data_IF_535987873637
#
_entry.id   IF_535987873637
#
_cell.length_a   1.000
_cell.length_b   1.000
_cell.length_c   1.000
_cell.angle_alpha   90.00
_cell.angle_beta   90.00
_cell.angle_gamma   90.00
#
_symmetry.space_group_name_H-M   'P 1'
#
loop_
_entity.id
_entity.type
_entity.pdbx_description
1 polymer ?
#
# COMPACT_ATOMS: atom_id res chain seq x y z
N UNK A 1 2.73 35.47 20.79
CA UNK A 1 2.29 34.40 19.87
C UNK A 1 3.27 33.60 19.90
N UNK A 2 3.23 31.92 20.82
CA UNK A 2 3.72 31.52 20.56
C UNK A 2 4.34 30.17 19.99
N UNK A 3 4.83 30.03 19.29
CA UNK A 3 5.07 29.36 17.68
C UNK A 3 4.79 28.13 18.34
N UNK A 4 3.55 27.67 18.14
CA UNK A 4 3.09 25.89 18.62
C UNK A 4 3.17 24.79 17.69
N UNK A 5 4.32 25.30 16.68
CA UNK A 5 4.86 24.11 15.73
C UNK A 5 5.79 23.24 15.97
N UNK A 6 6.59 23.10 16.99
CA UNK A 6 7.27 22.27 17.44
C UNK A 6 6.33 21.02 17.45
N UNK A 7 6.97 19.80 16.79
CA UNK A 7 6.13 18.57 16.69
C UNK A 7 6.77 18.10 17.84
N UNK A 8 5.32 17.70 19.01
CA UNK A 8 5.64 16.91 19.91
C UNK A 8 6.86 15.84 19.86
N UNK A 9 8.16 15.79 20.07
CA UNK A 9 9.39 14.72 20.45
C UNK A 9 8.67 13.26 20.83
N UNK A 10 8.20 12.41 20.04
CA UNK A 10 8.05 10.97 20.09
C UNK A 10 9.20 10.24 20.29
N UNK A 11 10.15 10.47 20.93
CA UNK A 11 10.92 9.64 20.27
C UNK A 11 11.46 8.03 20.38
N UNK A 12 10.44 7.41 20.58
CA UNK A 12 9.81 6.20 20.26
C UNK A 12 9.11 5.82 18.97
N UNK A 13 8.35 6.83 18.45
CA UNK A 13 7.75 6.77 17.78
C UNK A 13 8.94 6.65 16.24
N UNK A 14 10.06 7.17 16.14
CA UNK A 14 11.09 7.05 15.26
C UNK A 14 11.35 5.93 14.95
N UNK A 15 11.33 5.27 16.52
CA UNK A 15 12.23 3.74 16.48
C UNK A 15 11.12 2.79 16.10
N UNK A 16 9.89 2.87 16.02
CA UNK A 16 8.57 1.75 15.67
C UNK A 16 8.44 2.15 14.51
N UNK A 17 8.53 3.25 14.01
CA UNK A 17 8.60 3.49 12.45
C UNK A 17 9.26 3.22 11.44
N UNK A 18 10.76 2.91 12.21
CA UNK A 18 11.73 2.09 11.23
C UNK A 18 11.16 0.73 11.22
N UNK A 19 11.07 0.18 12.59
CA UNK A 19 10.83 -1.33 12.93
C UNK A 19 9.39 -1.82 12.09
N UNK A 20 8.56 -0.92 11.24
CA UNK A 20 7.20 -1.52 11.07
C UNK A 20 7.62 -1.42 9.87
N UNK A 21 8.58 -0.55 8.87
CA UNK A 21 8.88 -0.13 7.34
C UNK A 21 9.82 -1.64 7.40
N UNK A 22 10.74 -1.97 8.23
CA UNK A 22 11.63 -3.38 8.22
C UNK A 22 10.56 -4.80 7.84
N UNK A 23 9.44 -4.75 8.69
CA UNK A 23 8.16 -6.01 8.15
C UNK A 23 7.48 -5.68 7.69
N UNK A 24 7.92 -4.51 7.00
CA UNK A 24 6.74 -4.14 5.92
C UNK A 24 7.39 -4.40 3.93
N UNK A 25 8.49 -4.29 4.50
CA UNK A 25 9.51 -4.97 3.17
C UNK A 25 9.47 -6.11 2.42
N UNK A 26 10.01 -7.66 3.52
CA UNK A 26 9.24 -8.69 2.49
C UNK A 26 8.43 -8.81 1.65
N UNK A 27 6.80 -8.28 2.96
CA UNK A 27 5.54 -8.22 2.16
C UNK A 27 5.59 -7.73 1.05
N UNK A 28 5.83 -5.94 0.71
CA UNK A 28 5.51 -5.80 -0.50
C UNK A 28 7.03 -6.76 -1.50
N UNK A 29 8.15 -6.79 -1.48
CA UNK A 29 9.10 -7.94 -2.14
C UNK A 29 8.50 -8.89 -2.70
N UNK A 30 7.30 -9.48 -1.63
CA UNK A 30 5.96 -10.79 -2.09
C UNK A 30 5.27 -10.81 -3.07
N UNK A 31 4.71 -9.40 -3.05
CA UNK A 31 4.13 -8.35 -4.03
C UNK A 31 4.25 -7.77 -5.11
N UNK A 32 5.43 -7.74 -5.29
CA UNK A 32 6.34 -8.06 -6.53
C UNK A 32 6.60 -8.60 -6.98
N UNK A 33 7.32 -9.99 -6.39
CA UNK A 33 7.14 -11.32 -7.11
C UNK A 33 5.93 -11.62 -7.70
N UNK A 34 4.90 -11.82 -7.03
CA UNK A 34 3.49 -12.45 -7.15
C UNK A 34 3.11 -11.34 -8.69
N UNK A 35 3.21 -10.02 -8.54
CA UNK A 35 3.20 -9.18 -9.88
C UNK A 35 3.95 -9.64 -11.23
N UNK A 36 5.55 -9.76 -11.08
CA UNK A 36 6.24 -10.19 -12.06
C UNK A 36 6.12 -11.73 -12.41
N UNK A 37 5.51 -12.65 -11.80
CA UNK A 37 5.15 -13.70 -11.89
C UNK A 37 3.94 -14.17 -12.91
N UNK A 38 2.87 -13.31 -12.25
CA UNK A 38 1.69 -13.20 -13.36
C UNK A 38 1.82 -12.50 -14.31
N UNK A 39 2.66 -11.20 -14.58
CA UNK A 39 3.43 -10.89 -15.86
C UNK A 39 3.93 -11.78 -16.88
N UNK A 40 5.07 -12.49 -16.51
CA UNK A 40 5.35 -13.22 -16.86
C UNK A 40 4.56 -14.75 -17.71
N UNK A 41 3.69 -14.94 -16.85
CA UNK A 41 2.54 -16.10 -17.48
C UNK A 41 1.54 -15.21 -18.82
N UNK A 42 1.29 -13.84 -18.20
CA UNK A 42 0.35 -13.23 -19.82
C UNK A 42 1.73 -13.43 -20.74
N UNK A 43 2.47 -12.89 -20.57
CA UNK A 43 3.88 -12.88 -21.73
C UNK A 43 3.53 -14.67 -22.91
N UNK A 44 3.69 -15.15 -21.79
CA UNK A 44 3.80 -16.88 -22.03
C UNK A 44 2.58 -16.98 -22.81
N UNK A 45 1.27 -16.97 -21.89
CA UNK A 45 0.12 -16.93 -22.53
C UNK A 45 -0.02 -16.09 -23.83
N UNK A 46 0.02 -15.06 -23.82
CA UNK A 46 0.04 -14.10 -25.24
C UNK A 46 1.23 -14.64 -26.23
N UNK A 47 1.68 -15.28 -26.31
CA UNK A 47 3.14 -15.59 -27.41
C UNK A 47 2.19 -17.07 -27.54
N UNK A 48 1.61 -17.83 -27.01
CA UNK A 48 1.65 -18.99 -27.58
C UNK A 48 0.05 -18.73 -28.33
N UNK A 49 -1.05 -17.87 -27.52
CA UNK A 49 -2.01 -17.00 -28.43
C UNK A 49 -1.61 -16.28 -30.03
N UNK A 50 -0.75 -15.89 -29.60
CA UNK A 50 -0.53 -15.58 -31.37
C UNK A 50 0.14 -16.48 -32.25
N UNK A 51 0.94 -17.44 -32.18
CA UNK A 51 1.74 -18.44 -32.23
C UNK A 51 0.34 -19.59 -32.99
N UNK A 52 -0.97 -19.95 -31.89
CA UNK A 52 -1.90 -20.62 -32.23
C UNK A 52 -2.62 -19.61 -33.50
N UNK A 53 -2.50 -18.18 -33.27
CA UNK A 53 -3.69 -17.13 -34.66
C UNK A 53 -3.00 -17.18 -35.65
N UNK A 54 -1.70 -17.50 -35.96
CA UNK A 54 -0.72 -17.73 -37.09
C UNK A 54 -0.77 -18.63 -37.60
N UNK A 55 -0.77 -19.78 -36.92
CA UNK A 55 -1.13 -20.90 -37.80
C UNK A 55 -2.45 -21.60 -37.94
N UNK A 56 -3.54 -20.46 -37.52
CA UNK A 56 -5.29 -20.34 -37.90
C UNK A 56 -4.95 -19.63 -39.52
N UNK A 57 -3.81 -18.84 -39.80
CA UNK A 57 -4.05 -17.79 -40.75
C UNK A 57 -3.12 -18.11 -41.97
N UNK A 58 -3.07 -19.67 -41.89
CA UNK A 58 -1.61 -20.19 -43.47
C UNK A 58 -0.88 -19.43 -43.61
N UNK A 59 -0.16 -19.53 -44.46
CA UNK A 59 1.20 -19.04 -45.09
C UNK A 59 0.32 -17.92 -46.37
N UNK A 60 -0.53 -18.28 -46.99
CA UNK A 60 -0.96 -17.50 -47.86
C UNK A 60 -1.82 -15.93 -47.67
N UNK A 61 -1.97 -15.55 -46.59
CA UNK A 61 -2.62 -14.13 -46.26
C UNK A 61 -2.01 -13.31 -46.03
N UNK A 62 -0.40 -13.28 -46.75
CA UNK A 62 -0.08 -11.95 -46.71
C UNK A 62 -0.17 -11.26 -48.21
N UNK A 63 -1.34 -10.79 -48.49
CA UNK A 63 -1.97 -9.58 -49.37
C UNK A 63 -0.77 -9.05 -50.12
N UNK A 64 -0.72 -9.44 -51.58
CA UNK A 64 0.36 -8.73 -52.23
C UNK A 64 -0.74 -7.41 -53.19
N UNK A 65 -0.26 -6.15 -52.91
CA UNK A 65 -0.53 -5.06 -52.92
C UNK A 65 -1.17 -5.03 -54.63
N UNK A 66 -2.26 -4.95 -54.85
CA UNK A 66 -2.42 -4.87 -56.46
C UNK A 66 -2.03 -3.71 -56.87
N UNK A 67 -0.97 -4.40 -57.91
CA UNK A 67 -0.47 -3.70 -59.24
C UNK A 67 -1.52 -3.83 -60.88
N UNK A 68 -1.77 -3.25 -61.30
CA UNK A 68 -1.57 -3.02 -63.16
C UNK A 68 -3.24 -3.61 -63.14
N UNK A 69 -3.92 -2.82 -63.74
CA UNK A 69 -5.03 -2.32 -64.72
C UNK A 69 -4.36 -2.65 -65.54
N UNK A 70 -5.10 -3.78 -66.61
CA UNK A 70 -4.73 -3.47 -68.07
C UNK A 70 -6.18 -4.40 -68.91
N UNK A 71 -6.91 -4.01 -69.28
CA UNK A 71 -8.21 -4.50 -69.42
C UNK A 71 -8.26 -5.31 -71.39
N UNK A 72 -8.17 -6.36 -71.60
CA UNK A 72 -8.56 -6.92 -73.05
C UNK A 72 -9.38 -7.74 -72.77
N UNK A 73 -10.10 -7.49 -74.50
CA UNK A 73 -11.69 -7.86 -74.86
C UNK A 73 -12.55 -8.75 -74.73
N UNK A 74 -13.50 -9.12 -74.73
CA UNK A 74 -14.60 -10.51 -74.63
C UNK A 74 -14.11 -11.06 -75.95
N UNK A 75 -13.45 -12.02 -75.50
CA UNK A 75 -13.89 -13.61 -76.71
C UNK A 75 -14.45 -14.67 -75.79
N UNK A 76 -15.44 -15.36 -76.39
CA UNK A 76 -16.24 -16.62 -76.32
C UNK A 76 -15.18 -17.53 -74.74
N UNK A 77 -15.83 -17.90 -73.80
CA UNK A 77 -15.53 -18.40 -72.42
C UNK A 77 -16.36 -19.90 -72.59
N UNK A 78 -15.48 -20.87 -73.43
CA UNK A 78 -15.89 -22.02 -73.42
C UNK A 78 -15.06 -22.60 -72.00
N UNK A 79 -16.17 -23.40 -71.46
CA UNK A 79 -15.91 -23.56 -69.73
C UNK A 79 -14.93 -25.14 -69.55
N UNK A 80 -13.55 -24.33 -69.50
CA UNK A 80 -12.90 -25.57 -69.09
C UNK A 80 -12.44 -26.12 -67.79
N UNK A 81 -13.61 -24.92 -66.96
CA UNK A 81 -13.26 -25.07 -65.37
C UNK A 81 -13.81 -26.33 -64.82
N UNK A 82 -14.42 -27.29 -65.60
CA UNK A 82 -15.21 -28.49 -64.72
C UNK A 82 -14.45 -29.56 -65.44
N UNK A 83 -12.75 -29.38 -65.38
CA UNK A 83 -12.28 -30.28 -65.63
C UNK A 83 -10.63 -30.47 -65.60
N UNK A 84 -10.17 -29.52 -64.39
CA UNK A 84 -9.11 -29.26 -63.74
C UNK A 84 -9.19 -29.74 -62.86
N UNK A 85 -8.79 -31.15 -62.51
CA UNK A 85 -7.99 -31.57 -61.18
C UNK A 85 -8.63 -31.65 -60.05
N UNK A 86 -9.21 -32.85 -59.83
CA UNK A 86 -9.13 -33.74 -58.37
C UNK A 86 -7.38 -33.52 -57.54
N UNK A 87 -7.17 -32.53 -56.59
CA UNK A 87 -6.40 -31.75 -56.40
C UNK A 87 -6.49 -31.80 -55.05
N UNK A 88 -6.10 -33.34 -53.93
CA UNK A 88 -6.53 -33.41 -53.08
C UNK A 88 -5.35 -32.12 -51.93
N UNK A 89 -5.92 -31.16 -51.37
CA UNK A 89 -5.40 -30.64 -50.65
C UNK A 89 -5.75 -31.42 -49.38
N UNK A 90 -4.62 -31.95 -48.42
CA UNK A 90 -5.16 -32.40 -47.44
C UNK A 90 -4.90 -32.25 -46.08
N UNK A 91 -5.75 -30.57 -45.99
CA UNK A 91 -6.50 -30.67 -44.64
C UNK A 91 -7.50 -30.85 -44.47
N UNK A 92 -7.68 -32.01 -43.72
CA UNK A 92 -8.51 -32.62 -43.46
C UNK A 92 -9.22 -31.37 -41.89
N UNK A 93 -11.23 -31.32 -42.71
CA UNK A 93 -11.82 -31.03 -41.36
C UNK A 93 -11.28 -31.27 -39.86
N UNK A 94 -10.38 -32.22 -39.57
CA UNK A 94 -9.98 -32.34 -38.00
C UNK A 94 -8.74 -31.80 -37.94
N UNK A 95 -7.92 -31.11 -38.63
CA UNK A 95 -6.54 -30.49 -38.52
C UNK A 95 -7.56 -29.03 -38.06
N UNK A 96 -8.48 -28.51 -39.16
CA UNK A 96 -8.93 -27.19 -38.94
C UNK A 96 -9.13 -27.00 -38.08
N UNK A 97 -9.84 -28.08 -36.83
CA UNK A 97 -10.82 -28.00 -35.34
C UNK A 97 -10.42 -28.28 -34.66
N UNK A 98 -8.57 -29.29 -34.86
CA UNK A 98 -7.87 -28.78 -33.95
C UNK A 98 -6.69 -27.86 -33.85
N UNK A 99 -6.75 -27.15 -34.51
CA UNK A 99 -6.36 -25.55 -34.74
C UNK A 99 -7.18 -24.33 -33.83
N UNK A 100 -8.34 -24.62 -34.33
CA UNK A 100 -9.81 -23.89 -34.11
C UNK A 100 -9.87 -24.40 -32.31
N UNK A 101 -9.53 -25.19 -31.83
CA UNK A 101 -9.71 -25.72 -30.43
C UNK A 101 -7.99 -25.11 -29.49
N UNK A 102 -6.95 -25.31 -30.16
CA UNK A 102 -5.89 -24.64 -29.73
C UNK A 102 -6.14 -23.47 -29.23
N UNK A 103 -6.18 -22.67 -30.22
CA UNK A 103 -6.55 -20.99 -29.95
C UNK A 103 -7.82 -20.79 -29.26
N UNK A 104 -8.74 -21.29 -28.87
CA UNK A 104 -9.64 -21.31 -27.95
C UNK A 104 -9.24 -21.10 -26.75
N UNK A 105 -8.70 -22.28 -26.46
CA UNK A 105 -7.44 -23.11 -25.37
C UNK A 105 -6.48 -21.65 -25.04
N UNK A 106 -5.80 -21.38 -26.06
CA UNK A 106 -4.91 -20.48 -25.64
C UNK A 106 -5.47 -18.85 -25.29
N UNK A 107 -6.29 -18.95 -25.74
CA UNK A 107 -7.35 -17.51 -25.35
C UNK A 107 -7.87 -17.60 -24.24
N UNK A 108 -8.81 -18.70 -23.78
CA UNK A 108 -8.94 -18.92 -22.22
C UNK A 108 -8.06 -18.80 -21.41
N UNK A 109 -7.05 -19.60 -21.12
CA UNK A 109 -5.38 -19.58 -20.87
C UNK A 109 -4.99 -17.53 -20.53
N UNK A 110 -4.99 -16.98 -21.53
CA UNK A 110 -4.18 -15.65 -21.30
C UNK A 110 -5.59 -14.87 -20.78
N UNK A 111 -6.49 -14.75 -21.05
CA UNK A 111 -7.97 -14.26 -20.21
C UNK A 111 -7.67 -14.66 -18.65
N UNK A 112 -7.90 -15.89 -18.36
CA UNK A 112 -7.13 -16.29 -17.05
C UNK A 112 -6.19 -15.74 -16.59
N UNK A 113 -5.01 -15.41 -16.88
CA UNK A 113 -3.70 -15.36 -16.43
C UNK A 113 -3.53 -13.44 -16.54
N UNK A 114 -4.40 -12.40 -17.23
CA UNK A 114 -4.59 -11.18 -17.44
C UNK A 114 -5.51 -10.99 -15.89
N UNK A 115 -6.32 -11.59 -15.95
CA UNK A 115 -7.52 -11.77 -14.36
C UNK A 115 -6.56 -11.89 -13.13
N UNK A 116 -5.73 -12.76 -13.24
CA UNK A 116 -4.81 -13.45 -12.27
C UNK A 116 -3.84 -12.04 -11.98
N UNK A 117 -3.23 -11.38 -12.75
CA UNK A 117 -2.30 -9.69 -13.25
C UNK A 117 -2.84 -9.18 -12.02
N UNK A 118 -4.36 -8.66 -13.08
CA UNK A 118 -5.31 -7.66 -11.92
C UNK A 118 -5.30 -7.69 -10.80
N UNK A 119 -5.60 -8.99 -10.73
CA UNK A 119 -5.85 -9.55 -8.92
C UNK A 119 -5.12 -9.21 -8.22
N UNK A 120 -3.67 -9.33 -8.37
CA UNK A 120 -2.56 -9.16 -7.76
C UNK A 120 -2.21 -7.64 -7.79
N UNK A 121 -2.14 -6.81 -8.61
CA UNK A 121 -2.30 -5.18 -8.81
C UNK A 121 -3.59 -4.88 -8.21
N UNK A 122 -4.02 -5.83 -7.82
CA UNK A 122 -5.96 -4.93 -7.15
C UNK A 122 -5.05 -5.10 -5.45
N UNK A 123 -4.56 -6.41 -4.89
CA UNK A 123 -4.14 -7.27 -3.58
C UNK A 123 -2.80 -5.86 -3.33
N UNK A 124 -2.03 -5.47 -3.86
CA UNK A 124 -1.32 -4.65 -3.82
C UNK A 124 -1.92 -3.14 -3.66
N UNK A 125 -1.96 -2.87 -4.55
CA UNK A 125 -3.33 -1.29 -4.57
C UNK A 125 -3.68 -1.37 -3.02
N UNK A 126 -4.90 -2.47 -2.84
CA UNK A 126 -5.39 -2.37 -1.27
C UNK A 126 -4.91 -1.98 -0.13
N UNK A 127 -3.22 -2.94 -0.11
CA UNK A 127 -2.63 -2.82 0.99
C UNK A 127 -1.56 -1.97 0.96
N UNK A 128 -1.48 -1.23 0.20
CA UNK A 128 -0.76 0.34 -0.05
C UNK A 128 -1.70 1.65 0.21
N UNK A 129 -3.13 1.34 0.22
CA UNK A 129 -4.34 2.11 0.71
C UNK A 129 -4.13 2.13 2.49
N UNK A 130 -3.99 0.96 2.61
CA UNK A 130 -4.42 0.76 4.22
C UNK A 130 -3.40 0.72 5.07
N UNK A 131 -2.55 0.97 4.58
CA UNK A 131 -0.79 0.49 5.73
C UNK A 131 -0.09 2.02 5.55
N UNK A 132 0.72 2.56 5.95
CA UNK A 132 1.71 3.50 5.43
C UNK A 132 3.20 2.46 5.27
N UNK A 133 3.50 2.50 4.45
CA UNK A 133 4.65 1.94 3.66
C UNK A 133 6.02 2.74 3.94
N UNK A 134 6.01 4.08 3.98
CA UNK A 134 7.04 5.04 4.15
C UNK A 134 7.27 5.31 5.58
N UNK A 135 8.32 5.23 6.40
CA UNK A 135 8.50 6.25 7.77
C UNK A 135 7.93 7.16 7.82
N UNK A 136 8.08 8.37 7.14
CA UNK A 136 7.05 9.35 7.17
C UNK A 136 5.74 9.14 7.03
N UNK A 137 5.34 8.23 6.32
CA UNK A 137 3.55 7.67 6.47
C UNK A 137 3.15 7.58 8.18
N UNK A 138 4.19 6.29 8.47
CA UNK A 138 3.58 5.99 9.66
C UNK A 138 4.13 6.74 10.63
N UNK A 139 4.88 7.54 10.74
CA UNK A 139 5.15 8.81 11.35
C UNK A 139 4.06 9.45 11.53
N UNK A 140 3.38 10.07 10.15
CA UNK A 140 2.42 11.07 10.22
C UNK A 140 1.54 10.27 10.44
N UNK A 141 1.10 9.02 10.60
CA UNK A 141 -0.54 8.40 11.23
C UNK A 141 -0.15 8.27 12.68
N UNK A 142 1.07 7.61 13.30
CA UNK A 142 1.25 8.00 14.48
C UNK A 142 1.02 9.08 15.27
N UNK A 143 1.81 10.38 14.66
CA UNK A 143 1.11 11.70 15.94
C UNK A 143 -0.21 12.07 15.45
N UNK A 144 -0.73 11.50 14.00
CA UNK A 144 -2.21 12.20 13.72
C UNK A 144 -3.03 11.00 14.69
N UNK A 145 -2.71 9.70 15.41
CA UNK A 145 -3.23 9.48 16.42
C UNK A 145 -2.96 9.42 17.67
N UNK A 146 -2.22 9.93 18.15
CA UNK A 146 -1.35 10.44 19.52
C UNK A 146 -2.25 11.83 19.85
N UNK A 147 -1.77 12.74 18.43
CA UNK A 147 -2.01 14.38 19.04
C UNK A 147 -2.91 14.65 19.61
N UNK A 148 -4.45 14.21 19.55
CA UNK A 148 -5.93 14.53 20.21
C UNK A 148 -5.60 14.13 21.82
N UNK A 149 -5.01 13.15 21.88
CA UNK A 149 -4.92 12.80 23.33
C UNK A 149 -3.73 13.49 24.04
N UNK A 150 -2.69 13.73 23.43
CA UNK A 150 -1.81 14.78 23.73
C UNK A 150 -2.26 16.20 24.11
N UNK A 151 -3.07 16.77 22.99
CA UNK A 151 -3.40 18.25 23.19
C UNK A 151 -4.43 17.90 24.20
N UNK A 152 -5.41 17.03 24.55
CA UNK A 152 -6.62 17.15 25.59
C UNK A 152 -5.94 16.87 27.05
N UNK A 153 -4.35 16.22 27.19
CA UNK A 153 -3.97 16.03 28.39
C UNK A 153 -3.18 17.67 28.43
N UNK A 154 -2.31 18.38 27.86
CA UNK A 154 -2.16 19.28 27.38
C UNK A 154 -2.95 21.00 28.20
N UNK A 155 -3.87 20.48 27.73
CA UNK A 155 -4.88 21.59 27.93
C UNK A 155 -5.64 21.68 28.81
N UNK A 156 -5.71 20.16 29.70
CA UNK A 156 -6.34 20.06 31.10
C UNK A 156 -5.67 20.14 31.70
N UNK A 157 -4.43 19.66 31.78
CA UNK A 157 -3.62 19.09 33.17
C UNK A 157 -2.60 20.32 33.27
N UNK A 158 -1.90 20.55 31.88
CA UNK A 158 -0.48 21.20 32.15
C UNK A 158 -0.67 22.60 32.10
N UNK A 159 -1.89 23.09 31.51
CA UNK A 159 -2.20 24.60 31.03
C UNK A 159 -2.54 25.27 32.39
N UNK A 160 -1.95 26.49 32.77
CA UNK A 160 -2.75 27.18 34.02
C UNK A 160 -4.10 27.70 33.78
N UNK A 161 -4.90 27.25 34.41
CA UNK A 161 -6.68 27.12 33.46
C UNK A 161 -6.94 25.68 33.15
N UNK A 162 -6.82 24.96 33.11
CA UNK A 162 -6.72 23.58 33.05
C UNK A 162 -7.65 23.06 33.68
N UNK A 163 -8.95 22.33 34.13
CA UNK A 163 -9.81 22.04 34.82
C UNK A 163 -9.04 21.40 35.85
N UNK A 164 -7.89 20.76 35.62
CA UNK A 164 -7.44 19.57 36.32
C UNK A 164 -5.76 20.06 36.75
N UNK A 165 -5.46 21.07 36.40
CA UNK A 165 -4.13 21.67 36.46
C UNK A 165 -4.07 21.54 37.72
N UNK A 166 -4.28 22.30 38.66
CA UNK A 166 -4.97 22.36 40.16
C UNK A 166 -4.07 20.73 40.80
N UNK A 167 -5.37 20.27 40.45
CA UNK A 167 -5.33 18.69 40.63
C UNK A 167 -3.80 18.27 41.07
N UNK A 168 -3.65 18.09 39.41
CA UNK A 168 -2.29 17.76 39.14
C UNK A 168 -1.27 18.49 39.81
N UNK A 169 -0.90 19.71 40.05
CA UNK A 169 -0.15 20.20 41.31
C UNK A 169 -0.06 19.47 42.70
N UNK A 170 -1.25 20.01 42.90
CA UNK A 170 -1.75 18.79 44.03
C UNK A 170 -0.79 17.94 44.37
N UNK A 171 -1.57 16.99 43.64
CA UNK A 171 -1.01 15.63 43.56
C UNK A 171 0.81 15.52 43.82
N UNK A 172 1.32 15.96 43.06
CA UNK A 172 2.25 16.54 43.09
C UNK A 172 3.08 16.98 44.00
N UNK A 173 2.39 17.59 44.72
CA UNK A 173 2.83 18.35 45.71
C UNK A 173 2.40 17.54 47.26
N UNK A 174 1.55 16.45 47.09
CA UNK A 174 1.90 15.58 48.23
C UNK A 174 3.14 14.65 48.69
N UNK A 175 3.50 14.66 47.29
CA UNK A 175 4.66 13.78 47.25
C UNK A 175 6.10 14.22 48.31
N UNK A 176 5.49 15.18 48.91
CA UNK A 176 6.39 16.13 50.51
C UNK A 176 5.92 15.01 51.46
N UNK A 177 4.75 14.71 51.79
CA UNK A 177 4.19 13.43 52.33
C UNK A 177 4.47 11.64 52.51
N UNK A 178 5.63 11.72 51.37
CA UNK A 178 5.99 9.87 51.25
C UNK A 178 7.66 10.76 51.96
N UNK A 179 7.65 10.16 52.74
CA UNK A 179 9.13 9.87 53.80
C UNK A 179 9.99 9.67 52.65
N UNK A 180 9.96 8.50 51.91
CA UNK A 180 11.40 8.21 51.15
C UNK A 180 11.12 8.75 49.72
N UNK A 181 10.60 9.75 49.62
CA UNK A 181 10.45 10.20 48.19
C UNK A 181 11.40 11.67 49.15
N UNK A 182 11.07 12.20 50.02
CA UNK A 182 11.10 13.63 50.76
C UNK A 182 12.99 13.34 51.35
N UNK A 183 13.30 11.80 51.57
CA UNK A 183 14.74 11.58 52.23
C UNK A 183 15.62 12.11 50.80
N UNK A 184 15.82 11.61 49.26
CA UNK A 184 15.98 11.67 48.38
C UNK A 184 15.96 12.73 47.48
N UNK A 185 15.16 13.75 48.08
CA UNK A 185 14.65 14.85 47.57
C UNK A 185 15.80 16.00 48.26
N UNK A 186 16.11 17.15 47.16
CA UNK A 186 16.77 17.84 47.82
C UNK A 186 15.84 19.21 48.82
N UNK A 187 16.48 20.34 49.69
CA UNK A 187 15.89 20.91 50.58
C UNK A 187 14.95 21.91 49.54
N UNK A 188 15.40 22.21 48.08
CA UNK A 188 14.79 23.16 47.24
C UNK A 188 13.79 22.74 46.36
N UNK A 189 13.97 21.33 46.13
CA UNK A 189 12.95 20.90 45.12
C UNK A 189 11.49 20.49 46.50
N UNK A 190 11.82 20.35 47.48
CA UNK A 190 10.81 20.06 48.77
C UNK A 190 9.62 21.46 48.82
N UNK A 191 10.96 22.68 49.11
CA UNK A 191 10.30 24.01 49.33
C UNK A 191 9.01 23.87 47.77
N UNK A 192 9.93 24.14 46.55
CA UNK A 192 9.06 23.96 45.44
C UNK A 192 7.46 23.61 45.68
N UNK A 193 7.64 21.81 46.24
CA UNK A 193 6.53 21.26 45.84
C UNK A 193 5.64 21.71 47.44
N UNK A 194 6.11 22.40 48.83
CA UNK A 194 5.09 22.74 49.55
C UNK A 194 4.43 23.85 49.19
N UNK A 195 5.44 24.61 48.49
CA UNK A 195 4.70 25.96 47.69
C UNK A 195 3.45 25.51 46.61
N UNK A 196 3.50 24.44 46.20
CA UNK A 196 2.39 24.05 45.23
C UNK A 196 1.57 23.01 46.39
N UNK A 197 1.17 23.02 47.41
CA UNK A 197 -0.13 22.64 48.46
C UNK A 197 -0.87 23.38 48.99
N UNK A 198 -0.70 24.34 47.74
CA UNK A 198 -1.84 25.46 48.06
C UNK A 198 -2.66 25.32 47.18
N UNK A 199 -2.15 23.96 46.35
CA UNK A 199 -3.60 23.61 45.43
C UNK A 199 -4.52 22.32 45.68
N UNK A 200 -4.02 22.28 46.74
CA UNK A 200 -5.15 21.01 47.81
C UNK A 200 -5.86 21.67 49.09
N UNK A 201 -5.55 23.11 49.12
CA UNK A 201 -6.39 23.55 50.21
C UNK A 201 -5.64 23.15 51.72
N UNK A 202 -4.43 22.87 51.70
CA UNK A 202 -3.59 23.27 52.76
C UNK A 202 -2.85 24.32 52.97
N UNK A 203 -2.82 25.27 52.92
CA UNK A 203 -2.38 26.54 53.48
C UNK A 203 -1.49 26.77 54.35
N UNK A 204 -2.10 25.43 55.64
CA UNK A 204 -1.34 25.51 56.86
C UNK A 204 0.47 24.93 56.43
N UNK A 205 0.76 24.08 55.94
CA UNK A 205 1.59 23.77 55.72
C UNK A 205 2.75 24.53 54.59
N UNK A 206 3.89 25.43 55.33
CA UNK A 206 4.97 26.19 55.00
C UNK A 206 6.02 25.38 55.08
N UNK A 207 7.29 26.01 54.74
CA UNK A 207 8.57 25.47 54.26
C UNK A 207 9.23 25.07 56.01
N UNK A 208 8.68 25.72 56.87
CA UNK A 208 8.51 25.07 58.46
C UNK A 208 8.34 24.07 58.40
N UNK A 209 7.66 23.20 57.77
CA UNK A 209 7.69 21.58 58.05
C UNK A 209 9.19 21.14 57.78
N UNK A 210 10.12 21.74 57.02
CA UNK A 210 10.96 21.03 56.69
C UNK A 210 12.25 20.77 57.89
N UNK A 211 11.79 21.69 58.59
CA UNK A 211 12.62 22.09 59.84
C UNK A 211 12.76 21.70 61.25
N UNK A 212 11.42 20.80 61.39
CA UNK A 212 11.09 20.36 62.24
C UNK A 212 11.25 18.70 62.59
#
# INVERSE_FOLDING_TARGET
>A
MVDQTSPVALPRLECAAERAVELMVPVIDQLDRDIETAEALVSECTTTLVAAKLALLGPDDAVPVSQNRRRAPRGERQNYAAMAGVGVRGETPVDTVALANAYAEASTKTTLATRKLDDAKKKKAAMLSRVPVTKAGFEALGRACIQPGFTYYQDHFNEEGGRLYRLKLGFRAAEVFDPIKLQEMSVSCANLLIDDLVYFDFPEFTTDFLMA
#
